data_IF_927686800511
#
_entry.id   IF_927686800511
#
_cell.length_a   1.000
_cell.length_b   1.000
_cell.length_c   1.000
_cell.angle_alpha   90.00
_cell.angle_beta   90.00
_cell.angle_gamma   90.00
#
_symmetry.space_group_name_H-M   'P 1'
#
loop_
_entity.id
_entity.type
_entity.pdbx_description
1 polymer ?
#
# COMPACT_ATOMS: atom_id res chain seq x y z
N UNK A 1 23.50 15.52 1.47
CA UNK A 1 22.81 14.47 2.33
C UNK A 1 24.31 13.91 2.75
N UNK A 2 24.04 13.13 4.38
CA UNK A 2 24.90 12.51 5.35
C UNK A 2 25.04 11.11 4.68
N UNK A 3 26.67 10.45 4.64
CA UNK A 3 26.64 9.01 4.66
C UNK A 3 25.96 8.13 5.36
N UNK A 4 25.58 7.40 4.90
CA UNK A 4 24.69 6.17 5.83
C UNK A 4 25.47 5.90 7.37
N UNK A 5 25.66 5.61 8.14
CA UNK A 5 25.69 5.86 9.44
C UNK A 5 25.91 3.98 9.44
N UNK A 6 26.29 3.32 10.61
CA UNK A 6 26.50 1.73 10.92
C UNK A 6 24.98 0.91 9.92
N UNK A 7 24.10 1.60 9.95
CA UNK A 7 22.63 1.21 9.43
C UNK A 7 22.66 1.22 7.91
N UNK A 8 22.52 0.04 7.42
CA UNK A 8 22.41 -0.07 5.65
C UNK A 8 21.23 -0.48 5.72
N UNK A 9 20.32 0.47 4.03
CA UNK A 9 19.59 0.35 4.03
C UNK A 9 19.21 -1.40 3.16
N UNK A 10 18.10 -1.50 3.63
CA UNK A 10 17.41 -2.86 3.56
C UNK A 10 16.66 -3.21 1.93
N UNK A 11 16.39 -1.69 1.35
CA UNK A 11 15.66 -2.42 0.10
C UNK A 11 16.73 -2.26 -1.04
N UNK A 12 16.67 -3.52 -1.54
CA UNK A 12 16.81 -4.28 -2.51
C UNK A 12 17.27 -3.84 -3.77
N UNK A 13 16.15 -2.96 -4.22
CA UNK A 13 16.33 -2.00 -5.49
C UNK A 13 17.45 -0.84 -5.35
N UNK A 14 17.98 -0.75 -4.13
CA UNK A 14 18.89 0.48 -4.05
C UNK A 14 18.09 1.70 -3.31
N UNK A 15 18.58 2.63 -3.08
CA UNK A 15 18.48 4.06 -2.34
C UNK A 15 19.13 5.15 -2.74
N UNK A 16 18.82 6.38 -3.00
CA UNK A 16 19.86 7.66 -3.34
C UNK A 16 19.20 8.52 -1.62
N UNK A 17 20.10 8.33 -1.43
CA UNK A 17 20.74 9.30 -0.36
C UNK A 17 20.00 10.95 -0.38
N UNK A 18 18.85 11.11 0.17
CA UNK A 18 18.81 13.24 -0.01
C UNK A 18 18.03 13.03 0.86
N UNK A 19 17.46 14.76 1.14
CA UNK A 19 16.81 15.14 2.38
C UNK A 19 15.23 14.81 1.84
N UNK A 20 14.60 14.31 3.18
CA UNK A 20 13.37 13.96 2.52
C UNK A 20 12.15 14.79 2.12
N UNK A 21 12.18 16.10 2.95
CA UNK A 21 11.58 17.33 2.43
C UNK A 21 11.78 17.76 0.79
N UNK A 22 12.63 17.13 0.52
CA UNK A 22 12.86 17.09 -1.35
C UNK A 22 12.10 16.72 -1.89
N UNK A 23 11.83 15.49 -1.47
CA UNK A 23 10.84 14.11 -2.24
C UNK A 23 9.14 14.12 -1.04
N UNK A 24 9.07 14.83 0.07
CA UNK A 24 8.00 14.85 0.73
C UNK A 24 7.63 15.83 1.08
N UNK A 25 6.27 16.26 1.10
CA UNK A 25 5.25 17.69 1.42
C UNK A 25 6.29 17.91 2.52
N UNK A 26 6.29 19.40 2.65
CA UNK A 26 6.91 19.92 4.13
C UNK A 26 6.38 19.35 5.44
N UNK A 27 5.04 19.49 5.29
CA UNK A 27 3.94 19.53 6.23
C UNK A 27 4.32 17.98 6.77
N UNK A 28 4.23 16.85 5.71
CA UNK A 28 5.22 15.49 6.25
C UNK A 28 5.94 15.47 6.95
N UNK A 29 6.92 15.78 6.71
CA UNK A 29 8.50 15.50 7.17
C UNK A 29 8.61 16.66 8.60
N UNK A 30 7.91 17.75 8.46
CA UNK A 30 7.68 18.88 9.89
C UNK A 30 6.82 17.79 10.93
N UNK A 31 5.77 16.74 10.70
CA UNK A 31 4.95 15.70 11.48
C UNK A 31 6.25 14.41 11.74
N UNK A 32 6.61 14.47 11.07
CA UNK A 32 7.73 13.19 11.30
C UNK A 32 8.86 13.26 12.19
N UNK A 33 9.31 14.44 11.83
CA UNK A 33 10.51 15.51 12.79
C UNK A 33 9.86 15.25 13.96
N UNK A 34 8.78 15.58 14.62
CA UNK A 34 8.17 15.93 15.84
C UNK A 34 7.74 14.27 16.12
N UNK A 35 7.52 13.66 15.46
CA UNK A 35 6.80 12.12 16.12
C UNK A 35 7.90 11.73 16.39
N UNK A 36 9.27 11.42 15.50
CA UNK A 36 10.14 10.39 16.04
C UNK A 36 11.11 10.51 17.39
N UNK A 37 10.98 11.30 17.57
CA UNK A 37 11.80 11.67 19.10
C UNK A 37 10.43 10.73 20.25
N UNK A 38 9.21 11.45 19.62
CA UNK A 38 8.00 10.58 21.01
C UNK A 38 8.33 9.47 20.63
N UNK A 39 8.05 8.70 19.66
CA UNK A 39 8.16 7.35 19.03
C UNK A 39 9.16 7.21 19.66
N UNK A 40 10.34 6.98 20.00
CA UNK A 40 12.02 6.91 20.54
C UNK A 40 11.90 6.66 21.87
N UNK A 41 10.75 7.29 23.06
CA UNK A 41 10.23 7.34 24.10
C UNK A 41 10.16 5.82 24.67
N UNK A 42 8.69 5.28 23.46
CA UNK A 42 8.36 3.84 23.68
C UNK A 42 9.38 3.03 23.28
N UNK A 43 10.07 2.80 21.84
CA UNK A 43 11.08 2.47 21.19
C UNK A 43 12.45 2.68 21.11
N UNK A 44 12.86 2.18 22.17
CA UNK A 44 14.19 2.99 22.43
C UNK A 44 15.62 2.56 21.14
N UNK A 45 15.96 3.48 20.86
CA UNK A 45 16.61 3.15 19.42
C UNK A 45 15.71 3.84 18.45
N UNK A 46 14.76 4.16 18.29
CA UNK A 46 13.64 4.16 17.11
C UNK A 46 14.34 5.82 16.25
N UNK A 47 14.71 6.51 17.16
CA UNK A 47 15.07 8.07 16.73
C UNK A 47 16.94 8.01 16.71
N UNK A 48 16.94 6.58 16.84
CA UNK A 48 19.14 7.04 16.85
C UNK A 48 19.58 8.06 15.46
N UNK A 49 20.57 8.65 15.93
CA UNK A 49 21.44 9.28 14.34
C UNK A 49 21.55 8.53 12.83
N UNK A 50 21.89 7.28 13.51
CA UNK A 50 22.22 6.60 12.09
C UNK A 50 20.87 5.28 11.78
N UNK A 51 19.74 6.27 12.42
CA UNK A 51 18.10 5.36 11.53
C UNK A 51 18.31 5.96 10.40
N UNK A 52 17.63 4.92 9.62
CA UNK A 52 17.32 5.39 7.81
C UNK A 52 15.96 5.34 7.91
N UNK A 53 15.48 6.35 7.12
CA UNK A 53 14.08 6.53 6.98
C UNK A 53 13.82 6.25 5.48
N UNK A 54 13.20 5.00 4.30
CA UNK A 54 13.53 4.82 3.74
C UNK A 54 11.70 5.54 2.85
N UNK A 55 12.16 6.17 1.62
CA UNK A 55 11.16 6.72 1.63
C UNK A 55 10.69 7.18 -0.09
N UNK A 56 9.77 7.41 -1.11
CA UNK A 56 8.50 7.43 -0.65
C UNK A 56 7.76 6.17 -1.00
N UNK A 57 6.71 5.40 -0.45
CA UNK A 57 5.71 4.39 -0.62
C UNK A 57 4.96 5.61 -1.53
N UNK A 58 5.22 4.84 -2.98
CA UNK A 58 4.02 5.58 -3.71
C UNK A 58 3.57 4.84 -4.27
N UNK A 59 3.39 3.62 -3.95
CA UNK A 59 2.20 2.35 -4.21
C UNK A 59 1.17 2.41 -3.32
N UNK A 60 -0.68 2.80 -3.15
CA UNK A 60 -1.46 2.68 -2.56
C UNK A 60 -2.18 1.86 -3.06
N UNK A 61 -3.68 1.97 -2.06
CA UNK A 61 -4.71 1.59 -2.49
C UNK A 61 -5.56 2.69 -3.82
N UNK A 62 -6.37 2.24 -4.88
CA UNK A 62 -7.09 2.93 -5.64
C UNK A 62 -7.74 3.94 -5.45
N UNK A 63 -7.28 5.82 -6.13
CA UNK A 63 -7.88 6.21 -5.27
C UNK A 63 -9.33 5.98 -6.18
N UNK A 64 -9.60 4.88 -7.03
CA UNK A 64 -11.29 5.28 -8.58
C UNK A 64 -11.44 3.73 -7.48
N UNK A 65 -12.60 3.77 -8.03
CA UNK A 65 -13.09 2.20 -7.43
C UNK A 65 -14.20 1.91 -8.87
N UNK A 66 -13.94 0.61 -9.43
CA UNK A 66 -14.53 0.46 -10.23
C UNK A 66 -16.00 -0.11 -10.33
N UNK A 67 -17.05 0.29 -10.65
CA UNK A 67 -18.20 -0.35 -9.57
C UNK A 67 -18.65 -1.52 -10.57
N UNK A 68 -19.00 -2.47 -9.85
CA UNK A 68 -19.91 -3.60 -9.31
C UNK A 68 -21.08 -4.01 -9.21
N UNK A 69 -21.99 -4.83 -9.35
CA UNK A 69 -23.13 -5.17 -8.66
C UNK A 69 -23.04 -6.19 -8.08
N UNK A 70 -24.55 -6.93 -7.47
CA UNK A 70 -24.12 -7.76 -6.46
C UNK A 70 -23.34 -9.36 -6.85
N UNK A 71 -23.62 -9.42 -8.05
CA UNK A 71 -23.04 -10.40 -8.82
C UNK A 71 -21.34 -10.33 -8.94
N UNK A 72 -21.20 -9.02 -9.06
CA UNK A 72 -19.39 -8.72 -8.62
C UNK A 72 -19.20 -8.43 -10.08
N UNK A 73 -20.25 -8.53 -10.72
CA UNK A 73 -19.91 -7.80 -12.20
C UNK A 73 -19.88 -6.50 -12.57
N UNK A 74 -19.02 -5.68 -13.39
CA UNK A 74 -19.03 -4.25 -13.96
C UNK A 74 -20.16 -4.14 -14.66
N UNK A 75 -20.59 -3.00 -15.06
CA UNK A 75 -21.61 -2.36 -16.09
C UNK A 75 -20.96 -3.05 -17.95
N UNK A 76 -19.79 -3.59 -17.89
CA UNK A 76 -19.30 -4.57 -18.45
C UNK A 76 -19.28 -5.92 -18.62
N UNK A 77 -20.28 -6.30 -19.38
CA UNK A 77 -20.41 -8.34 -19.42
C UNK A 77 -18.98 -8.53 -19.00
N UNK A 78 -19.15 -9.55 -18.31
CA UNK A 78 -17.68 -10.51 -18.14
C UNK A 78 -16.60 -9.82 -17.39
N UNK A 79 -16.72 -8.98 -17.38
CA UNK A 79 -15.41 -7.71 -16.25
C UNK A 79 -15.88 -7.91 -14.90
N UNK A 80 -14.96 -8.60 -13.86
CA UNK A 80 -15.59 -7.96 -12.60
C UNK A 80 -13.86 -7.74 -11.92
N UNK A 81 -14.33 -6.50 -11.36
CA UNK A 81 -13.33 -5.91 -10.69
C UNK A 81 -13.34 -6.50 -9.33
N UNK A 82 -12.03 -6.49 -9.11
CA UNK A 82 -11.35 -7.04 -7.42
C UNK A 82 -10.83 -6.58 -6.88
N UNK A 83 -10.11 -6.74 -5.81
CA UNK A 83 -9.19 -6.20 -4.78
C UNK A 83 -8.79 -4.86 -4.75
N UNK A 84 -7.33 -4.62 -4.67
CA UNK A 84 -6.75 -3.05 -4.50
C UNK A 84 -7.04 -2.35 -5.93
N UNK A 85 -6.47 -2.77 -6.71
CA UNK A 85 -6.55 -1.93 -8.21
C UNK A 85 -7.76 -2.01 -8.49
N UNK A 86 -9.38 -2.86 -8.52
CA UNK A 86 -10.67 -1.85 -8.29
C UNK A 86 -11.04 -1.13 -7.39
N UNK A 87 -10.36 -0.76 -6.23
CA UNK A 87 -10.99 0.10 -5.41
C UNK A 87 -11.65 -0.76 -4.22
N UNK A 88 -11.17 -1.95 -3.99
CA UNK A 88 -12.40 -2.53 -3.13
C UNK A 88 -11.66 -3.29 -1.71
N UNK A 89 -10.52 -3.32 -1.51
CA UNK A 89 -9.61 -3.69 -0.69
C UNK A 89 -8.04 -2.99 -0.85
N UNK A 90 -7.35 -3.05 0.66
CA UNK A 90 -6.42 -1.91 0.61
C UNK A 90 -5.52 -2.71 1.57
N UNK A 91 -5.71 -4.26 1.34
CA UNK A 91 -4.56 -5.25 2.25
C UNK A 91 -4.42 -6.42 1.82
N UNK A 92 -3.17 -6.79 1.95
CA UNK A 92 -3.35 -8.33 1.64
C UNK A 92 -4.87 -9.41 1.46
N UNK A 93 -4.50 -9.59 2.88
CA UNK A 93 -5.50 -10.29 2.88
C UNK A 93 -7.16 -10.06 2.55
N UNK A 94 -7.69 -8.96 2.94
CA UNK A 94 -8.71 -8.61 2.36
C UNK A 94 -9.05 -8.13 0.39
N UNK A 95 -7.74 -8.17 0.04
CA UNK A 95 -7.67 -8.19 -1.46
C UNK A 95 -7.89 -9.66 -1.68
N UNK A 96 -6.72 -10.65 -1.47
CA UNK A 96 -6.74 -12.30 -1.37
C UNK A 96 -8.51 -12.32 -1.33
N UNK A 97 -9.37 -12.18 -0.05
CA UNK A 97 -10.76 -12.49 0.34
C UNK A 97 -11.43 -11.88 -1.05
N UNK A 98 -11.57 -10.58 -1.70
CA UNK A 98 -12.36 -10.24 -2.51
C UNK A 98 -12.27 -10.98 -3.81
N UNK A 99 -11.10 -11.13 -3.91
CA UNK A 99 -10.54 -12.25 -5.65
C UNK A 99 -11.15 -13.04 -4.98
N UNK A 100 -11.13 -14.35 -3.44
CA UNK A 100 -12.02 -15.55 -4.19
C UNK A 100 -12.99 -15.69 -3.94
N UNK A 101 -14.15 -14.74 -3.28
CA UNK A 101 -15.21 -14.62 -3.43
C UNK A 101 -15.76 -13.68 -4.76
N UNK A 102 -15.14 -13.20 -5.81
CA UNK A 102 -15.35 -13.10 -7.06
C UNK A 102 -15.33 -14.38 -7.73
N UNK A 103 -14.15 -15.19 -7.61
CA UNK A 103 -14.20 -16.22 -8.13
C UNK A 103 -15.42 -17.11 -7.92
N UNK A 104 -15.81 -17.17 -6.94
CA UNK A 104 -16.61 -17.47 -6.82
C UNK A 104 -17.89 -17.22 -7.52
N UNK A 105 -18.46 -16.06 -7.25
CA UNK A 105 -19.83 -15.69 -8.14
C UNK A 105 -19.13 -15.89 -9.49
N UNK A 106 -17.55 -15.27 -10.02
CA UNK A 106 -17.82 -16.13 -11.55
C UNK A 106 -17.96 -17.98 -11.97
N UNK A 107 -17.82 -18.67 -11.12
CA UNK A 107 -17.74 -20.25 -10.97
C UNK A 107 -19.50 -20.17 -11.36
N UNK A 108 -20.29 -19.95 -10.07
CA UNK A 108 -22.06 -20.13 -10.09
C UNK A 108 -22.59 -19.37 -11.48
N UNK A 109 -22.22 -18.31 -11.62
CA UNK A 109 -22.44 -17.93 -13.50
C UNK A 109 -22.13 -18.90 -14.19
N UNK A 110 -21.05 -19.13 -14.40
CA UNK A 110 -20.47 -19.84 -15.50
C UNK A 110 -21.45 -21.29 -15.24
N UNK A 111 -21.47 -22.01 -13.89
CA UNK A 111 -22.72 -23.14 -13.78
C UNK A 111 -24.18 -22.83 -13.91
N UNK A 112 -24.49 -21.87 -13.79
CA UNK A 112 -25.53 -21.74 -14.24
C UNK A 112 -26.15 -21.43 -15.45
N UNK A 113 -25.22 -21.24 -16.68
CA UNK A 113 -25.37 -21.26 -17.91
C UNK A 113 -24.96 -22.47 -18.42
N UNK A 114 -24.43 -23.52 -17.60
CA UNK A 114 -24.90 -25.16 -18.46
C UNK A 114 -25.81 -25.95 -18.13
N UNK A 115 -26.68 -25.60 -17.03
CA UNK A 115 -27.94 -26.06 -16.82
C UNK A 115 -29.03 -26.13 -17.87
#
# INVERSE_FOLDING_TARGET
>A
PQAPGSVQPTYRPGVTLCELHEVLPERITSVLEQALPELDKRLHGFARPDAVLTAPETRSSSPVRILRDETRQSSLRGLYPCGEGAGYAGGITSAALDGMLTAEAIINELSNLKG
#
